data_IF_806087949439
#
_entry.id   IF_806087949439
#
_cell.length_a   1.000
_cell.length_b   1.000
_cell.length_c   1.000
_cell.angle_alpha   90.00
_cell.angle_beta   90.00
_cell.angle_gamma   90.00
#
_symmetry.space_group_name_H-M   'P 1'
#
loop_
_entity.id
_entity.type
_entity.pdbx_description
1 polymer ?
#
# COMPACT_ATOMS: atom_id res chain seq x y z
N UNK A 1 -35.75 -18.35 6.11
CA UNK A 1 -34.64 -18.09 5.80
C UNK A 1 -34.32 -16.83 6.16
N UNK A 2 -32.92 -16.86 7.04
CA UNK A 2 -32.40 -15.48 7.08
C UNK A 2 -31.23 -14.98 5.97
N UNK A 3 -32.15 -13.75 5.69
CA UNK A 3 -31.00 -12.74 4.22
C UNK A 3 -30.03 -13.08 4.58
N UNK A 4 -28.97 -13.55 3.74
CA UNK A 4 -27.37 -13.67 3.73
C UNK A 4 -27.48 -12.09 3.16
N UNK A 5 -26.53 -11.69 3.78
CA UNK A 5 -25.92 -9.96 2.99
C UNK A 5 -24.40 -9.89 3.51
N UNK A 6 -23.87 -8.89 2.73
CA UNK A 6 -22.43 -8.77 3.30
C UNK A 6 -22.33 -8.20 4.79
N UNK A 7 -22.95 -7.42 5.28
CA UNK A 7 -23.38 -6.87 6.78
C UNK A 7 -23.23 -8.20 7.47
N UNK A 8 -24.37 -8.94 7.43
CA UNK A 8 -24.67 -9.98 7.79
C UNK A 8 -23.42 -10.83 8.16
N UNK A 9 -22.07 -11.12 6.96
CA UNK A 9 -21.03 -11.84 6.78
C UNK A 9 -20.04 -11.12 7.82
N UNK A 10 -20.09 -10.12 8.07
CA UNK A 10 -19.21 -9.26 8.98
C UNK A 10 -18.44 -8.09 7.82
N UNK A 11 -18.70 -7.91 6.63
CA UNK A 11 -18.20 -6.86 5.46
C UNK A 11 -19.50 -5.66 5.51
N UNK A 12 -18.21 -4.69 6.11
CA UNK A 12 -19.23 -3.44 6.06
C UNK A 12 -18.38 -2.58 4.83
N UNK A 13 -19.21 -2.43 3.49
CA UNK A 13 -18.81 -1.52 2.45
C UNK A 13 -18.97 -0.04 2.49
N UNK A 14 -19.54 0.14 3.33
CA UNK A 14 -20.11 1.95 4.03
C UNK A 14 -19.05 2.24 4.46
N UNK A 15 -18.34 1.46 5.52
CA UNK A 15 -16.90 1.87 6.35
C UNK A 15 -15.87 1.55 5.32
N UNK A 16 -16.07 0.88 4.08
CA UNK A 16 -14.42 0.32 3.35
C UNK A 16 -14.68 1.47 2.60
N UNK A 17 -15.76 1.93 1.86
CA UNK A 17 -15.79 3.11 1.00
C UNK A 17 -15.09 4.39 1.83
N UNK A 18 -15.60 5.25 3.01
CA UNK A 18 -15.20 5.63 4.16
C UNK A 18 -13.78 5.44 4.39
N UNK A 19 -13.08 4.45 4.59
CA UNK A 19 -12.15 4.44 4.81
C UNK A 19 -10.86 5.16 3.59
N UNK A 20 -11.26 4.50 2.39
CA UNK A 20 -10.97 4.43 1.15
C UNK A 20 -10.85 6.55 0.79
N UNK A 21 -12.09 7.12 1.12
CA UNK A 21 -12.03 8.58 1.16
C UNK A 21 -11.21 9.11 2.37
N UNK A 22 -10.93 8.56 3.32
CA UNK A 22 -10.19 9.58 4.39
C UNK A 22 -8.97 9.12 4.49
N UNK A 23 -8.22 8.15 2.71
CA UNK A 23 -6.68 7.82 3.23
C UNK A 23 -6.41 8.78 1.35
N UNK A 24 -7.64 9.06 0.75
CA UNK A 24 -7.17 9.23 -0.69
C UNK A 24 -6.35 10.61 -1.07
N UNK A 25 -6.21 11.82 0.12
CA UNK A 25 -5.26 12.47 -0.29
C UNK A 25 -4.06 12.60 0.58
N UNK A 26 -4.23 11.96 1.44
CA UNK A 26 -2.67 11.07 1.43
C UNK A 26 -1.93 10.59 0.52
N UNK A 27 -2.92 9.53 -0.09
CA UNK A 27 -2.17 8.76 -1.01
C UNK A 27 -2.18 9.59 -1.97
N UNK A 28 -2.40 10.37 -2.40
CA UNK A 28 -2.22 11.24 -3.82
C UNK A 28 -0.98 11.81 -3.58
N UNK A 29 -0.42 12.29 -2.55
CA UNK A 29 0.56 13.21 -1.80
C UNK A 29 2.01 12.32 -2.17
N UNK A 30 1.64 11.09 -2.16
CA UNK A 30 2.32 9.90 -2.59
C UNK A 30 3.25 9.84 -3.96
N UNK A 31 2.20 10.41 -4.94
CA UNK A 31 2.41 9.99 -6.07
C UNK A 31 3.13 10.34 -7.53
N UNK A 32 3.88 9.79 -7.97
CA UNK A 32 4.73 9.92 -9.11
C UNK A 32 4.23 10.44 -10.31
N UNK A 33 4.85 11.07 -10.91
CA UNK A 33 4.64 11.20 -12.43
C UNK A 33 4.06 9.49 -13.47
N UNK A 34 4.86 8.66 -12.75
CA UNK A 34 4.72 7.64 -13.21
C UNK A 34 3.58 6.79 -13.03
N UNK A 35 2.77 7.26 -11.41
CA UNK A 35 1.45 7.26 -11.02
C UNK A 35 0.28 7.30 -12.11
N UNK A 36 0.00 6.56 -13.28
CA UNK A 36 -1.23 6.53 -13.97
C UNK A 36 -2.59 6.34 -13.68
N UNK A 37 -3.04 5.82 -12.43
CA UNK A 37 -4.35 5.76 -12.15
C UNK A 37 -4.15 5.78 -10.62
N UNK A 38 -5.58 6.37 -9.99
CA UNK A 38 -5.70 6.69 -8.79
C UNK A 38 -6.11 5.36 -7.97
N UNK A 39 -6.80 5.41 -6.70
CA UNK A 39 -7.01 4.84 -5.77
C UNK A 39 -8.68 4.91 -5.73
N UNK A 40 -8.95 3.63 -6.05
CA UNK A 40 -10.49 2.55 -5.99
C UNK A 40 -10.38 2.33 -7.69
N UNK A 41 -9.08 1.78 -8.12
CA UNK A 41 -9.33 0.77 -9.41
C UNK A 41 -9.03 -0.37 -9.18
N UNK A 42 -9.59 -1.36 -10.16
CA UNK A 42 -9.23 -2.58 -9.85
C UNK A 42 -7.39 -3.31 -9.71
N UNK A 43 -6.86 -2.63 -10.24
CA UNK A 43 -5.47 -2.46 -10.48
C UNK A 43 -4.76 -1.46 -10.79
N UNK A 44 -3.55 -1.15 -10.46
CA UNK A 44 -3.24 0.33 -11.36
C UNK A 44 -2.00 0.18 -12.45
N UNK A 45 -1.94 1.46 -12.91
CA UNK A 45 -1.40 1.73 -13.82
C UNK A 45 0.27 2.19 -13.85
N UNK A 46 1.41 2.32 -13.88
CA UNK A 46 2.39 2.63 -14.01
C UNK A 46 3.57 2.38 -15.09
N UNK A 47 3.29 3.41 -15.44
CA UNK A 47 4.57 3.97 -16.50
C UNK A 47 6.25 3.72 -16.21
N UNK A 48 6.80 2.69 -17.32
CA UNK A 48 8.03 2.41 -17.41
C UNK A 48 9.41 3.30 -18.00
N UNK A 49 8.25 4.34 -19.05
CA UNK A 49 9.30 4.17 -19.80
C UNK A 49 10.86 5.20 -19.22
N UNK A 50 9.57 6.30 -18.19
CA UNK A 50 10.84 7.25 -17.82
C UNK A 50 12.53 6.07 -17.13
N UNK A 51 11.70 5.17 -16.65
CA UNK A 51 13.03 3.98 -16.41
C UNK A 51 13.65 3.34 -17.25
N UNK A 52 13.29 3.28 -18.56
CA UNK A 52 13.26 2.20 -19.24
C UNK A 52 14.46 3.25 -20.36
N UNK A 53 14.61 4.49 -20.19
CA UNK A 53 15.16 5.92 -20.78
C UNK A 53 16.08 6.02 -20.03
N UNK A 54 16.28 5.97 -18.52
CA UNK A 54 17.38 6.21 -17.63
C UNK A 54 18.43 4.85 -17.72
N UNK A 55 17.60 3.53 -17.58
CA UNK A 55 18.49 2.72 -17.06
C UNK A 55 18.48 1.49 -18.50
N UNK A 56 19.65 1.20 -18.58
CA UNK A 56 19.67 0.05 -19.57
C UNK A 56 18.94 -1.26 -19.22
N UNK A 57 19.30 -2.10 -18.22
CA UNK A 57 18.90 -2.88 -17.37
C UNK A 57 18.36 -2.98 -15.96
N UNK A 58 17.37 -2.20 -16.33
CA UNK A 58 16.56 -2.16 -15.19
C UNK A 58 15.49 -3.66 -14.22
N UNK A 59 15.85 -3.42 -12.98
CA UNK A 59 15.27 -4.82 -12.57
C UNK A 59 13.92 -4.16 -11.43
N UNK A 60 12.61 -4.33 -11.62
CA UNK A 60 12.09 -4.58 -10.77
C UNK A 60 11.91 -5.38 -9.17
N UNK A 61 12.03 -4.99 -8.03
CA UNK A 61 11.64 -5.29 -6.99
C UNK A 61 10.52 -4.91 -6.34
N UNK A 62 9.58 -6.10 -5.76
CA UNK A 62 8.79 -5.49 -5.39
C UNK A 62 8.23 -6.64 -3.69
N UNK A 63 8.00 -5.67 -3.13
CA UNK A 63 7.39 -6.39 -1.04
C UNK A 63 6.15 -5.98 -0.74
N UNK A 64 5.03 -6.89 -0.24
CA UNK A 64 4.07 -6.35 0.37
C UNK A 64 3.97 -7.62 1.85
N UNK A 65 3.64 -6.87 2.48
CA UNK A 65 3.20 -7.38 3.67
C UNK A 65 1.70 -7.01 4.42
N UNK A 66 1.41 -7.89 4.98
CA UNK A 66 -0.07 -6.86 6.28
C UNK A 66 -0.03 -6.69 7.16
N UNK A 67 1.57 -7.34 7.68
CA UNK A 67 1.64 -6.50 9.51
C UNK A 67 0.79 -7.56 9.83
N UNK A 68 -0.04 -8.54 9.86
CA UNK A 68 -1.35 -9.49 10.40
C UNK A 68 -1.19 -9.13 11.95
N UNK A 69 0.06 -9.87 12.66
CA UNK A 69 0.24 -9.91 14.42
C UNK A 69 0.37 -8.61 14.58
N UNK A 70 1.13 -7.47 13.69
CA UNK A 70 0.83 -5.99 14.79
C UNK A 70 -0.58 -5.93 14.80
N UNK A 71 -1.18 -6.08 13.25
CA UNK A 71 -2.35 -5.32 13.35
C UNK A 71 -3.41 -5.89 14.59
N UNK A 72 -3.35 -7.23 15.04
CA UNK A 72 -3.88 -7.91 16.26
C UNK A 72 -3.30 -6.89 17.47
N UNK A 73 -2.06 -7.17 17.44
CA UNK A 73 -2.05 -6.01 19.00
C UNK A 73 -2.69 -4.45 18.65
N UNK A 74 -2.83 -3.73 17.55
CA UNK A 74 -3.04 -2.39 17.65
C UNK A 74 -4.41 -2.73 17.85
N UNK A 75 -4.84 -3.56 17.62
CA UNK A 75 -6.72 -3.70 18.28
C UNK A 75 -7.17 -3.66 19.31
N UNK A 76 -6.25 -4.97 20.02
CA UNK A 76 -6.39 -4.72 20.90
C UNK A 76 -5.92 -3.89 22.11
N UNK A 77 -5.07 -2.86 22.02
CA UNK A 77 -4.47 -2.03 22.92
C UNK A 77 -5.30 -0.69 21.95
N UNK A 78 -6.01 -0.43 21.01
CA UNK A 78 -6.89 0.42 20.36
C UNK A 78 -5.93 1.60 20.00
N UNK A 79 -4.40 1.01 19.13
CA UNK A 79 -3.71 2.31 19.11
C UNK A 79 -2.91 1.57 17.86
N UNK A 80 -3.20 2.61 16.60
CA UNK A 80 -3.01 2.30 15.29
C UNK A 80 -2.05 3.48 14.75
N UNK A 81 -1.89 4.31 15.54
CA UNK A 81 -1.12 5.73 14.99
C UNK A 81 0.24 5.24 14.57
N UNK A 82 1.23 4.14 14.73
CA UNK A 82 2.22 3.78 14.63
C UNK A 82 2.40 2.28 13.16
N UNK A 83 1.20 1.52 13.61
CA UNK A 83 1.27 0.21 12.52
C UNK A 83 2.38 0.37 11.43
N UNK A 84 1.47 1.71 10.54
CA UNK A 84 1.84 2.01 9.58
C UNK A 84 2.94 1.94 9.26
N UNK A 85 4.08 3.05 10.27
CA UNK A 85 5.28 2.93 10.06
C UNK A 85 5.96 1.04 9.81
N UNK A 86 5.29 0.44 10.68
CA UNK A 86 5.86 -1.05 10.86
C UNK A 86 5.59 -1.64 9.48
N UNK A 87 4.49 -1.81 8.57
CA UNK A 87 4.38 -2.33 7.97
C UNK A 87 4.74 -1.44 6.48
N UNK A 88 5.55 -0.26 6.31
CA UNK A 88 6.30 0.42 5.77
C UNK A 88 8.16 -0.02 5.81
N UNK A 89 8.72 -0.59 7.14
CA UNK A 89 9.40 -1.03 6.92
C UNK A 89 9.70 -2.32 7.17
N UNK A 90 8.76 -3.03 7.13
CA UNK A 90 8.94 -4.59 7.10
C UNK A 90 9.39 -4.90 5.46
N UNK A 91 7.90 -3.84 4.62
CA UNK A 91 8.58 -4.17 3.07
C UNK A 91 9.46 -3.77 2.60
N UNK A 92 9.97 -2.39 3.00
CA UNK A 92 11.65 -2.11 2.80
C UNK A 92 12.90 -2.72 2.72
N UNK A 93 12.61 -3.77 4.21
CA UNK A 93 13.48 -4.26 4.80
C UNK A 93 13.66 -5.27 4.04
N UNK A 94 12.39 -6.09 3.56
CA UNK A 94 12.40 -7.27 2.24
C UNK A 94 13.57 -6.82 1.42
N UNK A 95 12.67 -6.14 0.75
CA UNK A 95 13.11 -5.30 -0.79
C UNK A 95 15.16 -5.24 -0.37
N UNK A 96 15.47 -4.89 1.13
CA UNK A 96 16.64 -4.40 1.31
C UNK A 96 17.44 -6.18 1.27
N UNK A 97 16.82 -7.02 2.04
CA UNK A 97 17.43 -7.92 2.13
C UNK A 97 17.59 -8.70 1.06
N UNK A 98 16.32 -8.51 -0.39
CA UNK A 98 17.32 -8.99 -1.71
C UNK A 98 18.01 -8.80 -2.62
N UNK A 99 19.01 -7.44 -1.92
CA UNK A 99 20.52 -7.21 -2.33
C UNK A 99 20.38 -6.57 -3.77
N UNK A 100 20.00 -5.58 -3.50
CA UNK A 100 19.75 -4.40 -4.62
C UNK A 100 20.52 -3.25 -3.91
N UNK A 101 21.82 -2.32 -4.00
CA UNK A 101 22.62 -1.78 -3.99
C UNK A 101 21.86 -0.29 -3.99
N UNK A 102 20.68 -0.39 -4.59
CA UNK A 102 19.94 1.17 -4.81
C UNK A 102 18.57 0.92 -4.76
N UNK A 103 17.99 1.32 -3.19
CA UNK A 103 16.56 1.57 -3.54
C UNK A 103 16.01 2.68 -3.00
N UNK A 104 14.97 3.14 -4.63
CA UNK A 104 14.48 4.39 -4.44
C UNK A 104 12.98 4.33 -3.91
N UNK A 105 13.09 4.76 -2.73
CA UNK A 105 11.85 4.93 -1.77
C UNK A 105 11.36 6.39 -2.82
N UNK A 106 10.02 6.30 -3.91
CA UNK A 106 9.26 7.96 -4.20
C UNK A 106 8.96 8.48 -2.56
N UNK A 107 10.34 9.55 -2.33
CA UNK A 107 10.35 10.38 -1.50
C UNK A 107 9.72 11.92 -2.06
N UNK A 108 8.50 12.37 -1.70
CA UNK A 108 8.47 13.63 -1.43
C UNK A 108 9.01 14.65 -0.31
N UNK A 109 10.21 15.05 -1.25
CA UNK A 109 11.39 15.99 -0.22
C UNK A 109 10.05 17.39 -0.83
#
# INVERSE_FOLDING_TARGET
MKKVDYKSAGVNIDAGNKAVDLIKDGVKSTFTKNVLTGIGSFGSLYDLKPILDEYQNPVMVQSIDGVGTKTIIARKLNKFDTVGIDLLSACANDILAVSYTHLTLPTNA
#
